data_IF_126057175030
#
_entry.id   IF_126057175030
#
_cell.length_a   1.000
_cell.length_b   1.000
_cell.length_c   1.000
_cell.angle_alpha   90.00
_cell.angle_beta   90.00
_cell.angle_gamma   90.00
#
_symmetry.space_group_name_H-M   'P 1'
#
loop_
_entity.id
_entity.type
_entity.pdbx_description
1 polymer ?
#
# COMPACT_ATOMS: atom_id res chain seq x y z
N UNK A 1 -45.76 -3.26 -27.01
CA UNK A 1 -44.68 -2.98 -27.10
C UNK A 1 -44.08 -2.18 -26.13
N UNK A 2 -43.83 -2.37 -24.80
CA UNK A 2 -43.17 -1.84 -24.00
C UNK A 2 -41.36 -1.46 -24.30
N UNK A 3 -41.26 -0.12 -23.91
CA UNK A 3 -39.73 0.18 -23.86
C UNK A 3 -38.89 -0.80 -22.52
N UNK A 4 -37.80 -1.04 -22.87
CA UNK A 4 -37.01 -1.33 -21.27
C UNK A 4 -36.56 -0.02 -21.02
N UNK A 5 -37.18 0.11 -19.83
CA UNK A 5 -36.53 1.03 -18.27
C UNK A 5 -34.86 0.97 -18.60
N UNK A 6 -34.70 1.81 -18.86
CA UNK A 6 -32.97 1.85 -18.68
C UNK A 6 -32.68 2.00 -17.07
N UNK A 7 -32.32 1.10 -16.46
CA UNK A 7 -31.81 1.45 -14.62
C UNK A 7 -30.20 1.98 -14.94
N UNK A 8 -30.45 3.35 -14.63
CA UNK A 8 -29.63 4.11 -14.39
C UNK A 8 -28.67 3.42 -13.03
N UNK A 9 -27.55 2.95 -12.81
CA UNK A 9 -26.95 2.72 -11.77
C UNK A 9 -26.31 4.22 -10.70
N UNK A 10 -26.44 3.83 -9.66
CA UNK A 10 -26.20 5.27 -9.02
C UNK A 10 -24.91 5.19 -9.19
N UNK A 11 -24.32 6.06 -9.53
CA UNK A 11 -23.03 6.85 -9.63
C UNK A 11 -22.35 6.94 -8.10
N UNK A 12 -21.23 5.79 -7.78
CA UNK A 12 -20.54 5.71 -6.74
C UNK A 12 -19.63 7.14 -6.55
N UNK A 13 -19.82 7.87 -5.58
CA UNK A 13 -19.33 9.05 -5.38
C UNK A 13 -17.59 9.08 -5.53
N UNK A 14 -17.21 9.98 -6.62
CA UNK A 14 -15.39 9.97 -6.99
C UNK A 14 -14.68 9.97 -5.81
N UNK A 15 -14.81 9.61 -4.42
CA UNK A 15 -14.22 9.43 -3.77
C UNK A 15 -14.25 7.82 -2.89
N UNK A 16 -14.98 7.51 -3.45
CA UNK A 16 -15.50 5.79 -3.15
C UNK A 16 -15.21 5.00 -4.25
N UNK A 17 -14.36 4.89 -5.79
CA UNK A 17 -13.83 4.25 -6.16
C UNK A 17 -12.22 4.17 -6.84
N UNK A 18 -11.83 2.91 -7.43
CA UNK A 18 -10.29 2.92 -7.80
C UNK A 18 -9.99 4.20 -8.23
N UNK A 19 -10.87 4.46 -9.47
CA UNK A 19 -10.53 5.71 -10.34
C UNK A 19 -10.76 7.12 -9.80
N UNK A 20 -11.12 6.99 -8.37
CA UNK A 20 -10.95 7.95 -7.24
C UNK A 20 -10.00 8.45 -6.74
N UNK A 21 -9.39 7.58 -6.14
CA UNK A 21 -8.01 7.15 -5.23
C UNK A 21 -6.84 7.84 -6.71
N UNK A 22 -7.47 6.55 -7.70
CA UNK A 22 -5.99 6.79 -8.75
C UNK A 22 -6.09 8.45 -9.31
N UNK A 23 -7.37 9.41 -9.32
CA UNK A 23 -7.19 10.77 -10.11
C UNK A 23 -6.52 11.44 -8.73
N UNK A 24 -6.44 11.04 -7.43
CA UNK A 24 -6.48 11.88 -6.23
C UNK A 24 -4.55 12.00 -6.31
N UNK A 25 -4.01 10.17 -6.39
CA UNK A 25 -2.86 10.28 -6.18
C UNK A 25 -2.12 10.57 -7.77
N UNK A 26 -2.69 11.16 -8.95
CA UNK A 26 -2.02 11.80 -10.17
C UNK A 26 -2.08 12.83 -9.67
N UNK A 27 -3.22 13.90 -9.12
CA UNK A 27 -3.04 14.98 -8.50
C UNK A 27 -1.66 15.44 -7.61
N UNK A 28 -1.52 14.25 -6.54
CA UNK A 28 -0.77 14.40 -5.73
C UNK A 28 0.77 14.52 -6.70
N UNK A 29 0.89 13.47 -7.38
CA UNK A 29 1.81 13.31 -8.21
C UNK A 29 2.22 14.52 -8.98
N UNK A 30 1.41 15.38 -9.31
CA UNK A 30 1.82 16.63 -9.85
C UNK A 30 2.02 17.76 -9.13
N UNK A 31 1.92 17.79 -7.97
CA UNK A 31 2.43 18.30 -6.71
C UNK A 31 3.65 18.54 -6.45
N UNK A 32 4.35 17.26 -6.43
CA UNK A 32 5.72 16.93 -5.83
C UNK A 32 6.65 17.06 -6.66
N UNK A 33 7.91 17.75 -6.22
CA UNK A 33 8.88 17.24 -7.23
C UNK A 33 9.34 15.51 -7.64
N UNK A 34 9.53 15.28 -9.05
CA UNK A 34 10.04 13.62 -9.14
C UNK A 34 11.05 13.10 -8.20
N UNK A 35 11.75 14.06 -7.61
CA UNK A 35 12.94 13.75 -6.43
C UNK A 35 12.22 13.64 -5.08
N UNK A 36 11.18 13.97 -4.55
CA UNK A 36 10.80 13.95 -3.59
C UNK A 36 10.58 12.36 -3.34
N UNK A 37 10.92 12.09 -1.89
CA UNK A 37 10.39 10.24 -1.40
C UNK A 37 9.16 10.10 -1.36
N UNK A 38 8.28 10.94 -1.00
CA UNK A 38 6.83 10.61 -0.82
C UNK A 38 5.81 10.72 -2.51
N UNK A 39 6.70 11.21 -3.35
CA UNK A 39 6.60 11.13 -4.75
C UNK A 39 6.89 10.21 -5.37
N UNK A 40 8.09 9.60 -4.98
CA UNK A 40 8.68 8.09 -5.58
C UNK A 40 7.90 6.91 -5.18
N UNK A 41 7.56 7.14 -3.75
CA UNK A 41 6.34 5.55 -3.22
C UNK A 41 5.00 6.15 -4.42
N UNK A 42 4.84 7.28 -4.16
CA UNK A 42 3.18 7.74 -4.67
C UNK A 42 2.98 6.51 -5.84
N UNK A 43 3.81 6.95 -6.80
CA UNK A 43 4.07 6.78 -8.54
C UNK A 43 4.19 5.40 -8.26
N UNK A 44 5.15 4.56 -7.79
CA UNK A 44 4.95 2.79 -7.55
C UNK A 44 3.46 2.10 -7.03
N UNK A 45 2.95 2.90 -6.57
CA UNK A 45 1.50 2.92 -5.73
C UNK A 45 0.62 3.11 -6.79
N UNK A 46 0.21 4.46 -7.52
CA UNK A 46 -0.57 4.40 -8.44
C UNK A 46 -0.28 3.96 -9.68
N UNK A 47 0.99 3.07 -10.11
CA UNK A 47 0.80 1.81 -11.24
C UNK A 47 0.45 0.29 -10.63
N UNK A 48 0.37 0.16 -9.12
CA UNK A 48 -0.22 -0.65 -8.70
C UNK A 48 -2.26 -0.35 -8.42
N UNK A 49 -2.58 0.19 -8.30
CA UNK A 49 -3.93 0.85 -8.01
C UNK A 49 -4.31 0.64 -9.84
N UNK A 50 -4.39 1.46 -10.44
CA UNK A 50 -3.97 1.55 -11.84
C UNK A 50 -4.15 -0.24 -12.48
N UNK A 51 -3.31 -0.99 -12.23
CA UNK A 51 -3.64 -2.36 -12.68
C UNK A 51 -4.65 -2.74 -12.19
N UNK A 52 -4.57 -2.49 -10.26
CA UNK A 52 -6.03 -3.35 -10.11
C UNK A 52 -7.17 -2.93 -10.62
N UNK A 53 -7.17 -1.45 -11.23
CA UNK A 53 -8.85 -1.27 -11.71
C UNK A 53 -8.58 -1.81 -13.08
N UNK A 54 -7.98 -1.82 -13.54
CA UNK A 54 -7.91 -2.61 -14.80
C UNK A 54 -8.71 -4.04 -15.18
N UNK A 55 -8.04 -4.63 -14.12
CA UNK A 55 -8.46 -5.70 -13.58
C UNK A 55 -9.68 -5.97 -12.97
N UNK A 56 -10.16 -5.47 -12.00
CA UNK A 56 -11.77 -5.20 -11.94
C UNK A 56 -12.48 -4.81 -13.02
N UNK A 57 -12.16 -4.11 -13.76
CA UNK A 57 -12.93 -3.67 -15.00
C UNK A 57 -13.00 -4.65 -15.57
N UNK A 58 -11.94 -5.57 -16.09
CA UNK A 58 -11.91 -6.96 -17.23
C UNK A 58 -12.05 -8.15 -16.19
N UNK A 59 -13.09 -7.56 -15.46
CA UNK A 59 -13.77 -8.93 -14.79
C UNK A 59 -13.00 -9.91 -14.56
N UNK A 60 -11.56 -9.66 -13.95
CA UNK A 60 -10.52 -11.16 -13.22
C UNK A 60 -11.15 -11.00 -11.90
N UNK A 61 -11.61 -10.37 -11.45
CA UNK A 61 -12.34 -11.01 -9.76
C UNK A 61 -13.31 -11.17 -9.65
N UNK A 62 -13.58 -12.51 -9.01
CA UNK A 62 -15.38 -13.10 -9.11
C UNK A 62 -15.71 -12.47 -7.70
N UNK A 63 -15.38 -11.27 -7.49
CA UNK A 63 -16.51 -10.71 -6.22
C UNK A 63 -15.74 -9.10 -6.69
N UNK A 64 -16.21 -8.16 -7.47
CA UNK A 64 -15.49 -7.40 -7.85
C UNK A 64 -15.85 -6.45 -6.82
N UNK A 65 -16.89 -6.69 -6.09
CA UNK A 65 -17.10 -5.40 -4.32
C UNK A 65 -16.15 -5.68 -3.65
N UNK A 66 -15.88 -7.11 -3.43
CA UNK A 66 -14.41 -7.35 -2.32
C UNK A 66 -13.78 -6.47 -2.70
N UNK A 67 -13.10 -6.83 -3.50
CA UNK A 67 -11.53 -6.55 -4.87
C UNK A 67 -11.70 -4.82 -4.36
N UNK A 68 -12.84 -4.16 -4.97
CA UNK A 68 -12.94 -2.45 -5.27
C UNK A 68 -12.75 -2.09 -3.54
N UNK A 69 -13.32 -2.59 -2.59
CA UNK A 69 -13.63 -2.35 -1.22
C UNK A 69 -12.03 -2.15 0.02
N UNK A 70 -11.42 -2.87 -0.90
CA UNK A 70 -10.37 -3.73 -0.22
C UNK A 70 -9.17 -2.76 -0.98
N UNK A 71 -9.35 -2.43 -2.17
CA UNK A 71 -8.09 -1.47 -2.93
C UNK A 71 -8.22 0.21 -2.32
N UNK A 72 -9.88 0.48 -2.30
CA UNK A 72 -10.27 1.09 -1.92
C UNK A 72 -10.18 2.12 -0.25
N UNK A 73 -10.21 1.27 0.28
CA UNK A 73 -10.13 1.11 1.98
C UNK A 73 -8.35 1.46 2.09
N UNK A 74 -7.90 0.70 1.58
CA UNK A 74 -6.17 0.33 1.77
C UNK A 74 -5.55 1.66 0.74
N UNK A 75 -6.19 2.15 -0.24
CA UNK A 75 -5.66 3.20 -0.67
C UNK A 75 -5.75 4.61 0.13
N UNK A 76 -7.17 4.83 1.12
CA UNK A 76 -7.53 5.86 1.92
C UNK A 76 -6.66 5.89 2.98
N UNK A 77 -5.51 4.71 3.29
CA UNK A 77 -4.77 5.00 4.65
C UNK A 77 -3.67 5.33 4.05
N UNK A 78 -2.93 5.15 2.93
CA UNK A 78 -1.89 6.08 2.58
C UNK A 78 -2.07 7.64 2.98
N UNK A 79 -3.22 7.67 1.63
CA UNK A 79 -4.14 9.14 1.06
C UNK A 79 -4.44 9.75 3.07
N UNK A 80 -4.55 9.61 3.84
CA UNK A 80 -5.06 9.95 5.42
C UNK A 80 -3.11 10.43 5.97
N UNK A 81 -2.68 9.25 5.88
CA UNK A 81 -1.19 9.69 6.26
C UNK A 81 -0.83 10.96 5.04
N UNK A 82 -1.07 11.17 3.98
CA UNK A 82 -0.67 12.47 3.42
C UNK A 82 -1.26 13.76 4.22
N UNK A 83 -2.58 13.43 4.03
CA UNK A 83 -3.55 14.56 4.64
C UNK A 83 -2.88 14.93 5.51
N UNK A 84 -3.04 14.27 7.08
CA UNK A 84 -2.46 14.32 7.83
C UNK A 84 -1.31 15.21 8.31
N UNK A 85 -0.31 14.85 7.46
CA UNK A 85 1.10 15.89 7.24
C UNK A 85 0.92 16.74 6.57
N UNK A 86 0.38 16.97 5.50
CA UNK A 86 -0.31 18.17 5.61
C UNK A 86 -1.26 19.19 5.82
N UNK A 87 -1.62 18.73 7.21
CA UNK A 87 -2.26 19.30 7.71
C UNK A 87 -1.74 19.47 9.33
N UNK A 88 -0.43 19.38 9.00
CA UNK A 88 0.37 19.27 10.21
C UNK A 88 0.31 18.40 11.61
N UNK A 89 -0.33 17.33 11.42
CA UNK A 89 -0.57 16.50 12.20
C UNK A 89 0.14 15.38 12.04
N UNK A 90 0.80 14.26 12.68
CA UNK A 90 1.88 13.37 13.20
C UNK A 90 0.92 12.14 12.25
N UNK A 91 1.56 11.35 11.26
CA UNK A 91 1.09 10.62 10.27
C UNK A 91 1.13 9.42 12.04
N UNK A 92 0.68 8.12 11.32
CA UNK A 92 1.27 6.70 12.08
C UNK A 92 2.51 6.25 11.78
N UNK A 93 3.17 5.67 13.07
CA UNK A 93 5.01 5.76 13.14
C UNK A 93 5.47 5.33 11.76
N UNK A 94 4.79 4.17 11.16
CA UNK A 94 5.17 3.26 10.26
C UNK A 94 5.76 4.57 8.92
N UNK A 95 4.61 5.53 8.55
CA UNK A 95 5.05 6.68 7.56
C UNK A 95 5.59 7.62 8.01
N UNK A 96 6.00 7.75 9.50
CA UNK A 96 6.44 9.14 9.93
C UNK A 96 8.19 9.11 9.17
N UNK A 97 9.27 7.96 8.86
CA UNK A 97 10.65 7.88 8.42
C UNK A 97 10.15 8.40 7.08
N UNK A 98 9.65 8.00 6.30
CA UNK A 98 9.39 8.71 4.65
C UNK A 98 9.12 9.81 4.90
N UNK A 99 7.92 10.23 5.37
CA UNK A 99 8.14 11.62 5.83
C UNK A 99 9.16 12.81 6.12
N UNK A 100 9.45 11.85 6.66
CA UNK A 100 10.76 12.94 7.32
C UNK A 100 12.42 12.84 6.58
N UNK A 101 12.60 11.92 5.96
CA UNK A 101 13.36 11.64 4.84
C UNK A 101 13.23 12.21 3.47
N UNK A 102 12.20 12.70 2.92
CA UNK A 102 11.41 13.02 1.88
C UNK A 102 12.18 13.37 1.05
N UNK A 103 12.63 14.61 1.83
CA UNK A 103 13.66 15.73 0.97
C UNK A 103 15.41 15.40 0.94
N UNK A 104 15.99 14.15 1.84
CA UNK A 104 17.28 13.79 2.16
C UNK A 104 18.21 13.60 1.13
N UNK A 105 19.26 14.18 0.30
CA UNK A 105 20.01 14.05 -0.81
C UNK A 105 21.11 12.38 -0.88
N UNK A 106 20.81 12.24 0.65
CA UNK A 106 21.71 10.52 0.82
C UNK A 106 20.57 9.75 0.74
N UNK A 107 19.84 10.16 0.42
CA UNK A 107 18.48 8.50 0.55
C UNK A 107 18.27 8.65 -1.05
N UNK A 108 18.39 7.04 -1.73
CA UNK A 108 17.83 6.82 -2.95
C UNK A 108 16.36 6.60 -2.91
N UNK A 109 15.89 6.92 -4.12
CA UNK A 109 14.54 6.63 -4.82
C UNK A 109 14.11 5.07 -4.75
N UNK A 110 15.21 3.86 -4.64
CA UNK A 110 14.57 2.58 -4.36
C UNK A 110 14.30 2.71 -2.61
N UNK A 111 15.41 3.51 -1.69
CA UNK A 111 14.92 3.48 -0.47
C UNK A 111 13.57 4.16 -0.09
N UNK A 112 13.16 5.17 -0.62
CA UNK A 112 11.96 5.66 -0.24
C UNK A 112 10.40 4.73 -1.01
N UNK A 113 11.30 4.23 -2.17
CA UNK A 113 10.12 2.97 -2.33
C UNK A 113 10.08 1.77 -1.63
N UNK A 114 11.33 1.35 -1.14
CA UNK A 114 10.64 0.56 0.02
C UNK A 114 10.45 0.66 1.29
N UNK A 115 10.40 1.86 2.26
CA UNK A 115 10.04 2.15 3.15
C UNK A 115 8.70 2.59 2.71
N UNK A 116 7.78 3.00 2.16
CA UNK A 116 6.73 3.39 1.49
C UNK A 116 5.83 1.85 1.64
N UNK A 117 6.72 0.90 0.43
CA UNK A 117 5.66 -0.69 1.03
C UNK A 117 5.91 -1.08 2.49
N UNK A 118 6.89 -1.26 3.01
CA UNK A 118 7.19 -1.44 4.36
C UNK A 118 5.90 -0.89 5.23
N UNK A 119 5.93 0.12 4.95
CA UNK A 119 4.65 1.51 6.12
C UNK A 119 3.36 0.81 5.81
N UNK A 120 2.97 0.59 4.17
CA UNK A 120 1.77 0.17 3.40
C UNK A 120 1.59 -1.14 3.87
N UNK A 121 2.79 -1.78 3.53
CA UNK A 121 2.25 -3.36 3.64
C UNK A 121 2.41 -3.78 4.84
N UNK A 122 3.08 -3.73 5.74
CA UNK A 122 3.49 -3.37 7.45
C UNK A 122 2.56 -3.14 8.25
N UNK A 123 1.47 -2.41 7.96
CA UNK A 123 0.89 -1.88 8.20
C UNK A 123 -0.66 -1.60 8.03
N UNK A 124 -0.43 -0.83 7.07
CA UNK A 124 -2.15 -0.24 6.64
C UNK A 124 -3.04 -1.98 6.13
N UNK A 125 -2.41 -2.42 5.55
CA UNK A 125 -2.45 -3.74 5.01
C UNK A 125 -3.54 -4.90 5.73
N UNK A 126 -2.94 -4.94 6.96
CA UNK A 126 -4.05 -5.59 8.01
C UNK A 126 -5.39 -4.99 8.09
N UNK A 127 -5.29 -3.69 8.62
CA UNK A 127 -6.08 -2.78 8.89
C UNK A 127 -7.29 -2.41 7.89
N UNK A 128 -6.72 -2.54 6.74
CA UNK A 128 -7.41 -2.56 5.08
C UNK A 128 -8.34 -3.52 5.33
N UNK A 129 -7.82 -4.53 5.48
CA UNK A 129 -8.31 -6.49 5.23
C UNK A 129 -9.58 -5.77 6.28
N UNK A 130 -9.28 -5.73 7.73
CA UNK A 130 -10.47 -5.73 9.11
C UNK A 130 -11.25 -5.07 8.24
N UNK A 131 -11.14 -3.55 8.05
CA UNK A 131 -11.78 -2.47 7.55
C UNK A 131 -13.29 -2.96 6.91
N UNK A 132 -12.40 -3.49 5.78
CA UNK A 132 -13.17 -3.64 4.31
C UNK A 132 -14.49 -5.02 4.52
N UNK A 133 -13.72 -6.26 5.55
CA UNK A 133 -14.29 -7.25 6.23
C UNK A 133 -15.78 -6.24 7.11
N UNK A 134 -15.53 -5.16 8.09
CA UNK A 134 -16.85 -4.58 8.53
C UNK A 134 -17.67 -4.00 7.29
N UNK A 135 -16.91 -3.37 6.53
CA UNK A 135 -17.65 -2.56 5.61
C UNK A 135 -18.79 -3.65 4.82
N UNK A 136 -18.05 -4.70 4.09
CA UNK A 136 -18.62 -6.17 3.49
C UNK A 136 -19.83 -6.56 4.88
N UNK A 137 -19.71 -6.59 5.99
CA UNK A 137 -20.49 -7.65 6.67
C UNK A 137 -19.89 -9.06 6.69
N UNK A 138 -18.61 -9.78 5.86
CA UNK A 138 -17.78 -10.80 6.16
C UNK A 138 -16.89 -11.27 6.83
N UNK A 139 -16.47 -12.29 6.59
CA UNK A 139 -15.42 -12.46 7.95
C UNK A 139 -14.29 -12.58 6.83
N UNK A 140 -12.97 -12.94 7.39
CA UNK A 140 -11.66 -12.59 6.13
C UNK A 140 -11.48 -13.62 5.75
N UNK A 141 -11.89 -14.79 5.86
CA UNK A 141 -12.05 -15.65 4.87
C UNK A 141 -12.65 -15.66 3.49
N UNK A 142 -13.57 -14.74 3.50
CA UNK A 142 -14.88 -14.33 2.01
C UNK A 142 -13.96 -13.18 1.19
N UNK A 143 -12.40 -12.59 2.08
CA UNK A 143 -11.90 -11.65 1.11
C UNK A 143 -10.34 -12.44 0.76
N UNK A 144 -10.01 -13.63 1.06
CA UNK A 144 -8.41 -14.01 1.23
C UNK A 144 -7.92 -14.09 -0.53
N UNK A 145 -9.46 -14.86 -1.55
CA UNK A 145 -9.13 -15.23 -2.91
C UNK A 145 -8.86 -13.29 -3.49
N UNK A 146 -9.25 -12.34 -3.27
CA UNK A 146 -9.04 -10.78 -3.38
C UNK A 146 -7.56 -10.78 -3.19
N UNK A 147 -7.52 -10.82 -1.66
CA UNK A 147 -6.18 -10.84 -1.06
C UNK A 147 -5.06 -11.49 -1.75
N UNK A 148 -5.43 -12.75 -2.62
CA UNK A 148 -4.14 -13.40 -3.11
C UNK A 148 -3.88 -12.64 -4.21
N UNK A 149 -4.99 -12.36 -5.07
CA UNK A 149 -4.89 -11.92 -6.62
C UNK A 149 -4.07 -10.64 -6.47
N UNK A 150 -4.75 -9.61 -5.49
CA UNK A 150 -3.99 -8.03 -5.58
C UNK A 150 -2.47 -8.56 -5.04
N UNK A 151 -2.00 -9.40 -4.64
CA UNK A 151 -0.90 -9.41 -4.15
C UNK A 151 -0.02 -9.97 -5.17
N UNK A 152 -0.24 -10.96 -6.26
CA UNK A 152 0.06 -11.59 -7.43
C UNK A 152 0.28 -9.82 -8.62
N UNK A 153 -0.40 -8.85 -7.89
CA UNK A 153 0.37 -7.64 -8.76
C UNK A 153 1.18 -6.97 -7.89
N UNK A 154 1.73 -6.59 -6.93
CA UNK A 154 2.15 -6.55 -5.96
C UNK A 154 3.37 -6.80 -6.43
N UNK A 155 3.58 -8.22 -6.26
CA UNK A 155 5.01 -9.11 -6.80
C UNK A 155 5.35 -8.92 -8.10
N UNK A 156 4.74 -9.00 -8.73
CA UNK A 156 5.07 -8.69 -10.32
C UNK A 156 5.45 -6.94 -10.69
N UNK A 157 5.17 -6.16 -9.82
CA UNK A 157 5.76 -5.13 -9.41
C UNK A 157 7.21 -5.14 -8.59
N UNK A 158 7.35 -5.67 -7.59
CA UNK A 158 8.18 -5.48 -7.00
C UNK A 158 9.77 -6.40 -7.68
N UNK A 159 9.19 -7.27 -8.99
CA UNK A 159 10.25 -7.93 -9.30
C UNK A 159 10.54 -6.91 -10.64
N UNK A 160 9.80 -6.06 -11.48
CA UNK A 160 10.14 -4.78 -11.74
C UNK A 160 10.73 -3.65 -11.04
N UNK A 161 10.72 -3.18 -9.91
CA UNK A 161 10.98 -2.67 -9.35
C UNK A 161 12.75 -3.03 -9.13
N UNK A 162 12.88 -4.36 -9.26
CA UNK A 162 14.22 -4.92 -8.59
C UNK A 162 14.90 -4.90 -9.95
N UNK A 163 14.47 -5.31 -10.88
CA UNK A 163 14.57 -5.23 -12.29
C UNK A 163 15.29 -3.77 -12.98
N UNK A 164 14.43 -2.43 -12.75
CA UNK A 164 14.37 -1.28 -12.63
C UNK A 164 15.76 -0.91 -11.97
N UNK A 165 16.21 -1.16 -10.72
CA UNK A 165 17.33 -0.53 -9.84
C UNK A 165 18.04 -1.54 -9.42
N UNK A 166 18.18 -2.83 -9.96
CA UNK A 166 19.62 -3.58 -10.01
C UNK A 166 20.67 -2.54 -11.32
N UNK A 167 22.01 -2.24 -10.84
CA UNK A 167 22.99 -2.26 -11.92
C UNK A 167 22.44 -3.14 -12.47
N UNK A 168 22.68 -2.53 -13.94
CA UNK A 168 23.25 -3.58 -14.80
C UNK A 168 24.83 -4.25 -14.46
N UNK A 169 25.42 -5.28 -16.05
CA UNK A 169 26.20 -6.02 -14.89
C UNK A 169 27.75 -5.53 -15.11
N UNK A 170 28.14 -4.45 -15.02
CA UNK A 170 29.07 -3.59 -15.04
C UNK A 170 30.13 -3.55 -13.51
N UNK A 171 29.38 -4.11 -12.51
CA UNK A 171 29.77 -3.51 -11.10
C UNK A 171 30.09 -5.04 -10.45
N UNK A 172 31.60 -5.65 -10.55
CA UNK A 172 32.01 -6.77 -10.05
C UNK A 172 32.01 -5.81 -8.33
N UNK A 173 31.48 -6.75 -7.28
CA UNK A 173 32.19 -6.72 -6.28
C UNK A 173 32.41 -5.57 -5.07
N UNK A 174 30.89 -5.30 -4.95
CA UNK A 174 30.84 -5.53 -3.17
C UNK A 174 29.64 -5.12 -3.14
N UNK A 175 29.12 -6.21 -2.07
CA UNK A 175 27.77 -5.85 -1.68
C UNK A 175 27.13 -5.27 -1.24
N UNK A 176 26.76 -4.62 -2.47
CA UNK A 176 25.96 -2.83 -2.01
C UNK A 176 25.10 -3.22 -0.86
N UNK A 177 25.29 -1.97 0.36
CA UNK A 177 24.32 -2.41 1.34
C UNK A 177 22.62 -2.15 0.80
N UNK A 178 22.36 -1.48 -0.73
CA UNK A 178 20.97 -2.19 -1.29
C UNK A 178 20.80 -3.40 -1.86
N UNK A 179 21.82 -3.94 -2.52
CA UNK A 179 21.77 -5.46 -2.97
C UNK A 179 21.29 -5.78 -2.40
N UNK A 180 21.89 -6.09 -0.31
CA UNK A 180 21.54 -6.95 0.60
C UNK A 180 20.16 -6.27 1.07
N UNK A 181 19.79 -5.05 0.95
CA UNK A 181 18.67 -4.64 1.69
C UNK A 181 17.28 -5.25 0.86
N UNK A 182 17.34 -5.39 -0.97
CA UNK A 182 16.34 -5.85 -2.04
C UNK A 182 16.52 -7.40 -1.65
N UNK A 183 17.56 -7.97 -0.87
CA UNK A 183 17.78 -9.46 -1.21
C UNK A 183 16.91 -10.40 0.33
N UNK A 184 16.55 -9.04 1.33
CA UNK A 184 16.32 -9.52 2.43
C UNK A 184 15.09 -9.22 2.51
N UNK A 185 14.37 -8.37 2.14
CA UNK A 185 12.98 -8.13 1.72
C UNK A 185 12.25 -8.91 0.47
N UNK A 186 11.13 -9.58 1.09
CA UNK A 186 10.51 -10.26 0.79
C UNK A 186 8.53 -9.48 1.23
N UNK A 187 8.37 -8.64 -0.43
CA UNK A 187 7.00 -8.56 -0.44
C UNK A 187 5.73 -9.84 0.21
N UNK A 188 6.32 -10.89 -0.35
CA UNK A 188 4.94 -12.53 -0.41
C UNK A 188 5.32 -12.27 1.46
N UNK A 189 6.15 -12.38 2.04
CA UNK A 189 6.52 -12.89 3.62
C UNK A 189 5.81 -11.60 4.41
N UNK A 190 5.63 -10.49 3.42
CA UNK A 190 5.60 -9.42 4.64
C UNK A 190 3.93 -9.43 4.23
N UNK A 191 3.51 -9.82 3.22
CA UNK A 191 2.02 -9.78 3.25
C UNK A 191 1.63 -11.02 3.54
N UNK A 192 1.83 -12.14 4.07
CA UNK A 192 1.92 -13.18 4.20
C UNK A 192 1.81 -12.56 6.69
N UNK A 193 1.93 -12.24 6.66
CA UNK A 193 2.33 -11.62 8.03
C UNK A 193 1.26 -10.90 8.15
N UNK A 194 1.09 -9.63 6.89
CA UNK A 194 0.12 -9.01 7.11
C UNK A 194 -1.54 -9.77 6.97
N UNK A 195 -1.72 -10.78 6.37
CA UNK A 195 -2.94 -11.70 6.33
C UNK A 195 -3.21 -12.44 7.88
N UNK A 196 -2.07 -12.96 8.32
CA UNK A 196 -1.87 -13.18 9.67
C UNK A 196 -2.33 -11.76 10.69
N UNK A 197 -1.89 -11.45 10.62
CA UNK A 197 -2.18 -9.62 11.53
C UNK A 197 -3.70 -9.36 11.46
N UNK A 198 -4.43 -9.52 9.86
CA UNK A 198 -5.55 -9.11 9.70
C UNK A 198 -6.64 -9.90 10.38
N UNK A 199 -6.06 -11.56 10.55
CA UNK A 199 -7.20 -12.62 10.97
C UNK A 199 -7.05 -12.46 12.54
N UNK A 200 -5.92 -12.04 13.11
CA UNK A 200 -5.86 -11.58 14.87
C UNK A 200 -6.36 -10.13 14.85
N UNK A 201 -6.40 -9.47 14.30
CA UNK A 201 -7.32 -8.35 14.63
C UNK A 201 -8.53 -8.42 14.63
N UNK A 202 -9.40 -9.54 13.24
CA UNK A 202 -10.58 -9.45 13.43
C UNK A 202 -11.15 -10.55 14.39
N UNK A 203 -9.80 -11.75 15.21
CA UNK A 203 -10.09 -12.00 16.15
C UNK A 203 -10.13 -11.24 17.14
N UNK A 204 -9.48 -10.36 17.46
CA UNK A 204 -9.86 -9.19 18.82
C UNK A 204 -10.69 -8.58 18.55
N UNK A 205 -11.61 -7.87 17.39
CA UNK A 205 -12.50 -6.95 17.53
C UNK A 205 -13.37 -7.07 18.48
N UNK A 206 -14.13 -7.49 19.23
CA UNK A 206 -14.59 -7.68 20.51
C UNK A 206 -13.56 -7.00 21.70
N UNK A 207 -12.27 -7.07 21.75
CA UNK A 207 -11.67 -6.60 22.17
C UNK A 207 -10.77 -5.45 22.47
N UNK A 208 -11.49 -3.91 22.37
CA UNK A 208 -10.60 -3.07 21.71
C UNK A 208 -9.57 -2.61 22.23
N UNK A 209 -9.11 -2.85 23.30
CA UNK A 209 -7.75 -2.25 24.16
C UNK A 209 -6.73 -3.29 23.42
N UNK A 210 -7.05 -4.53 23.37
CA UNK A 210 -5.91 -5.57 22.74
C UNK A 210 -5.61 -5.33 20.79
N UNK A 211 -7.17 -4.80 20.58
CA UNK A 211 -6.55 -4.84 19.13
C UNK A 211 -6.06 -3.11 19.00
N UNK A 212 -6.12 -2.50 19.98
CA UNK A 212 -4.99 -1.30 19.84
C UNK A 212 -4.05 -1.19 19.89
N UNK A 213 -3.57 -2.32 21.20
CA UNK A 213 -2.25 -2.60 21.50
C UNK A 213 -1.26 -3.24 20.61
N UNK A 214 -2.49 -4.25 19.92
CA UNK A 214 -1.32 -5.22 19.06
C UNK A 214 -1.67 -3.98 17.36
N UNK A 215 -1.89 -3.40 16.96
CA UNK A 215 -2.04 -2.26 15.81
C UNK A 215 -1.09 -1.07 16.57
N UNK A 216 -0.65 -0.41 17.69
CA UNK A 216 0.37 0.37 18.15
C UNK A 216 1.88 -0.80 17.56
N UNK A 217 1.91 -1.91 18.36
CA UNK A 217 2.67 -2.67 18.22
C UNK A 217 3.03 -2.85 16.33
N UNK A 218 2.28 -3.14 15.57
CA UNK A 218 2.80 -3.23 14.21
C UNK A 218 3.27 -1.81 13.85
N UNK A 219 2.81 -0.51 14.14
CA UNK A 219 2.95 0.58 13.56
C UNK A 219 4.64 0.95 13.62
N UNK A 220 4.34 0.62 15.40
CA UNK A 220 6.06 0.93 16.13
C UNK A 220 7.10 -0.02 15.00
N UNK A 221 6.56 -1.25 15.06
CA UNK A 221 7.51 -2.03 14.11
C UNK A 221 7.70 -1.70 12.87
N UNK A 222 7.07 -1.59 11.82
CA UNK A 222 6.96 -1.12 10.80
C UNK A 222 7.87 0.45 10.61
N UNK A 223 7.53 0.99 11.61
CA UNK A 223 8.05 2.36 11.86
C UNK A 223 9.67 2.19 12.07
N UNK A 224 9.91 0.70 12.57
CA UNK A 224 11.73 1.04 12.80
C UNK A 224 12.22 0.76 11.99
N UNK A 225 11.85 -0.22 10.97
CA UNK A 225 12.40 -0.90 10.27
C UNK A 225 12.05 -0.04 8.84
N UNK A 226 11.26 1.31 9.04
CA UNK A 226 11.35 2.25 7.96
C UNK A 226 12.57 3.10 8.21
N UNK A 227 12.89 3.41 9.20
CA UNK A 227 13.91 4.15 9.56
C UNK A 227 15.39 3.63 9.15
N UNK A 228 15.39 2.03 9.21
CA UNK A 228 16.70 1.51 9.06
C UNK A 228 17.10 1.49 6.85
N UNK A 229 15.46 1.04 6.97
CA UNK A 229 16.00 1.53 5.34
C UNK A 229 15.84 2.99 4.55
N UNK A 230 15.59 3.98 4.97
CA UNK A 230 15.89 5.18 4.81
C UNK A 230 17.57 5.83 5.43
N UNK A 231 18.47 4.82 5.49
CA UNK A 231 19.69 4.98 5.96
C UNK A 231 20.36 5.75 5.24
N UNK A 232 20.76 7.10 5.14
CA UNK A 232 21.49 8.18 3.74
C UNK A 232 23.06 6.64 3.49
N UNK A 233 23.27 6.83 2.42
CA UNK A 233 24.13 6.33 1.60
C UNK A 233 24.93 7.34 1.54
N UNK A 234 26.25 7.47 1.66
CA UNK A 234 26.84 8.28 1.25
C UNK A 234 27.78 8.14 -0.11
#
# INVERSE_FOLDING_TARGET
>A
MAQPEQRVTPAVPAGHSVDGVAARMRALRASWPATDGVAVFNNVYLTVTEEVGQRIEGRQFPDPRGATTLDVVFAERYLAAVDAVAAGHRPPACWRPLFQYRHHPGVRPLQFALAGINAHIGHDLALAVTDACRLLGCEPAALEGDFHRVGAILERLEERIREDLMPGPDLLEIVDPLTHLIGSWSLERARDAAWSAARILWSLRELPALAEEFTAGMDANAGLVGRYLLTPLH
#
